data_IF_039337578294
#
_entry.id   IF_039337578294
#
_cell.length_a   1.000
_cell.length_b   1.000
_cell.length_c   1.000
_cell.angle_alpha   90.00
_cell.angle_beta   90.00
_cell.angle_gamma   90.00
#
_symmetry.space_group_name_H-M   'P 1'
#
loop_
_entity.id
_entity.type
_entity.pdbx_description
1 polymer ?
#
# COMPACT_ATOMS: atom_id res chain seq x y z
N UNK A 1 -10.18 -1.91 -17.26
CA UNK A 1 -9.78 -3.27 -17.40
C UNK A 1 -8.38 -3.02 -16.84
N UNK A 2 -7.35 -3.97 -16.53
CA UNK A 2 -6.06 -4.10 -16.51
C UNK A 2 -5.85 -4.24 -17.78
N UNK A 3 -4.64 -3.57 -18.76
CA UNK A 3 -4.12 -4.27 -19.99
C UNK A 3 -2.29 -4.12 -19.20
N UNK A 4 -1.63 -4.21 -20.44
CA UNK A 4 -0.19 -5.41 -20.26
C UNK A 4 0.31 -4.16 -20.21
N UNK A 5 -0.12 -3.09 -20.32
CA UNK A 5 1.01 -1.39 -20.01
C UNK A 5 0.37 -0.02 -19.72
N UNK A 6 -1.16 -0.71 -18.91
CA UNK A 6 -1.53 0.59 -18.63
C UNK A 6 -3.05 0.35 -18.04
N UNK A 7 -3.94 1.08 -17.45
CA UNK A 7 -5.07 0.68 -17.36
C UNK A 7 -6.09 1.70 -17.73
N UNK A 8 -7.08 0.80 -18.11
CA UNK A 8 -8.29 1.32 -19.42
C UNK A 8 -9.12 1.70 -18.49
N UNK A 9 -10.04 2.94 -18.59
CA UNK A 9 -11.20 3.04 -18.07
C UNK A 9 -12.09 3.08 -19.17
N UNK A 10 -13.17 2.33 -19.34
CA UNK A 10 -14.74 2.98 -19.91
C UNK A 10 -15.66 3.63 -19.05
N UNK A 11 -16.11 4.75 -19.73
CA UNK A 11 -16.77 5.49 -18.47
C UNK A 11 -18.78 4.53 -19.68
N UNK A 12 -19.50 4.87 -18.85
CA UNK A 12 -21.06 4.91 -19.45
C UNK A 12 -21.56 5.83 -20.31
N UNK A 13 -20.55 7.16 -19.80
CA UNK A 13 -21.08 8.76 -20.31
C UNK A 13 -20.19 9.03 -21.34
N UNK A 14 -18.68 8.57 -21.49
CA UNK A 14 -17.80 9.43 -21.64
C UNK A 14 -16.56 8.66 -22.60
N UNK A 15 -15.26 9.53 -23.14
CA UNK A 15 -14.51 8.56 -23.80
C UNK A 15 -13.74 7.64 -22.96
N UNK A 16 -13.47 6.48 -23.49
CA UNK A 16 -12.36 5.80 -23.04
C UNK A 16 -10.95 5.81 -22.60
N UNK A 17 -10.65 6.44 -21.25
CA UNK A 17 -9.28 6.48 -20.96
C UNK A 17 -8.36 5.79 -20.81
N UNK A 18 -7.08 6.39 -21.43
CA UNK A 18 -6.04 5.00 -20.91
C UNK A 18 -4.70 5.50 -20.36
N UNK A 19 -4.55 4.97 -19.14
CA UNK A 19 -3.11 5.66 -18.34
C UNK A 19 -1.90 4.45 -18.64
N UNK A 20 -0.97 4.71 -19.32
CA UNK A 20 0.35 4.04 -18.92
C UNK A 20 0.81 3.66 -17.22
N UNK A 21 1.19 2.69 -17.01
CA UNK A 21 1.41 2.72 -15.36
C UNK A 21 2.75 3.79 -15.25
N UNK A 22 3.69 3.65 -16.02
CA UNK A 22 4.57 5.15 -15.63
C UNK A 22 3.93 6.20 -15.15
N UNK A 23 2.92 6.77 -15.85
CA UNK A 23 2.41 7.72 -15.70
C UNK A 23 1.81 8.11 -14.38
N UNK A 24 1.43 7.02 -14.06
CA UNK A 24 0.61 6.84 -12.52
C UNK A 24 1.43 6.90 -11.40
N UNK A 25 1.60 7.96 -10.63
CA UNK A 25 2.14 8.38 -9.31
C UNK A 25 1.49 7.47 -7.92
N UNK A 26 0.49 7.08 -7.90
CA UNK A 26 -0.27 5.95 -7.04
C UNK A 26 -1.96 6.15 -7.40
N UNK A 27 -2.31 4.84 -6.79
CA UNK A 27 -3.55 4.92 -6.85
C UNK A 27 -4.23 5.04 -5.23
N UNK A 28 -5.44 5.54 -5.19
CA UNK A 28 -6.01 4.92 -3.88
C UNK A 28 -7.29 4.36 -4.28
N UNK A 29 -7.39 3.50 -3.43
CA UNK A 29 -8.67 2.28 -3.53
C UNK A 29 -9.30 2.47 -1.77
N UNK A 30 -9.14 3.42 -1.45
CA UNK A 30 -10.02 3.29 -0.24
C UNK A 30 -11.87 3.02 -0.26
N UNK A 31 -11.96 2.83 -1.29
CA UNK A 31 -13.40 3.25 -1.53
C UNK A 31 -14.04 1.56 -2.38
N UNK A 32 -14.71 0.71 -2.13
CA UNK A 32 -15.03 -0.21 -3.14
C UNK A 32 -15.43 0.12 -4.59
N UNK A 33 -16.15 1.16 -4.65
CA UNK A 33 -16.92 2.08 -5.59
C UNK A 33 -15.63 3.20 -6.11
N UNK A 34 -14.31 3.55 -5.69
CA UNK A 34 -14.57 5.06 -5.69
C UNK A 34 -12.48 4.91 -5.48
N UNK A 35 -12.26 4.52 -7.05
CA UNK A 35 -10.65 4.92 -7.73
C UNK A 35 -10.37 6.28 -7.84
N UNK A 36 -9.07 6.33 -7.27
CA UNK A 36 -8.31 7.90 -6.94
C UNK A 36 -7.06 7.76 -8.20
N UNK A 37 -6.97 8.06 -9.44
CA UNK A 37 -6.25 8.31 -10.08
C UNK A 37 -4.70 9.29 -9.42
N UNK A 38 -3.64 9.52 -9.55
CA UNK A 38 -2.79 10.41 -8.76
C UNK A 38 -2.09 10.40 -10.28
N UNK A 39 -1.38 11.33 -11.32
CA UNK A 39 -0.89 11.03 -12.23
C UNK A 39 0.34 12.08 -12.27
N UNK A 40 1.63 11.69 -13.06
CA UNK A 40 2.51 12.68 -13.23
C UNK A 40 1.69 13.18 -14.86
N UNK A 41 1.11 14.46 -15.17
CA UNK A 41 0.75 15.00 -16.70
C UNK A 41 1.74 16.29 -16.84
N UNK A 42 2.74 16.12 -17.97
CA UNK A 42 3.53 16.76 -18.02
C UNK A 42 2.97 17.15 -19.56
N UNK A 43 1.89 17.73 -19.96
CA UNK A 43 1.56 18.18 -21.35
C UNK A 43 2.03 19.30 -21.82
N UNK A 44 2.57 19.44 -23.18
CA UNK A 44 3.13 20.45 -23.40
C UNK A 44 3.19 21.54 -23.72
N UNK A 45 4.12 22.49 -23.12
CA UNK A 45 4.25 23.82 -23.22
C UNK A 45 3.35 25.08 -22.59
N UNK A 46 1.92 24.52 -23.02
CA UNK A 46 0.88 25.82 -22.29
C UNK A 46 -0.32 25.53 -21.32
N UNK A 47 -0.11 24.85 -20.25
CA UNK A 47 -1.21 24.80 -18.87
C UNK A 47 -0.15 23.88 -18.00
N UNK A 48 -0.35 24.71 -16.67
CA UNK A 48 0.16 24.63 -15.43
C UNK A 48 0.39 23.37 -14.96
N UNK A 49 2.16 23.01 -15.11
CA UNK A 49 2.37 21.93 -13.82
C UNK A 49 1.79 21.68 -12.86
N UNK A 50 1.43 20.47 -12.80
CA UNK A 50 0.43 20.11 -11.21
C UNK A 50 0.02 19.00 -11.03
N UNK A 51 -0.09 18.13 -10.01
CA UNK A 51 -0.74 16.63 -9.37
C UNK A 51 -1.93 17.16 -9.70
N UNK A 52 -2.39 15.68 -11.05
CA UNK A 52 -3.54 15.83 -11.10
C UNK A 52 -4.78 14.32 -10.84
N UNK A 53 -5.48 14.62 -9.80
CA UNK A 53 -6.21 13.45 -9.28
C UNK A 53 -7.34 13.67 -10.12
N UNK A 54 -7.24 12.02 -10.59
CA UNK A 54 -8.55 11.88 -10.91
C UNK A 54 -9.83 11.06 -10.44
N UNK A 55 -10.64 11.50 -10.09
CA UNK A 55 -11.41 10.44 -9.12
C UNK A 55 -12.78 9.65 -10.47
N UNK A 56 -12.47 8.22 -9.98
CA UNK A 56 -13.27 7.82 -10.37
C UNK A 56 -14.53 7.10 -9.84
N UNK A 57 -15.96 7.24 -10.22
CA UNK A 57 -16.96 6.10 -9.15
C UNK A 57 -17.12 4.94 -9.87
N UNK A 58 -17.46 3.74 -9.60
CA UNK A 58 -17.32 2.66 -10.30
C UNK A 58 -18.77 2.12 -10.29
N UNK A 59 -19.23 1.74 -11.00
CA UNK A 59 -19.84 0.68 -11.21
C UNK A 59 -20.10 -0.33 -10.21
N UNK A 60 -18.95 -0.81 -10.44
CA UNK A 60 -19.12 -2.07 -8.93
C UNK A 60 -17.64 -1.90 -7.94
N UNK A 61 -17.75 -2.61 -7.17
CA UNK A 61 -16.26 -2.73 -5.98
C UNK A 61 -15.52 -2.99 -7.34
N UNK A 62 -14.23 -2.38 -7.18
CA UNK A 62 -12.86 -3.21 -7.36
C UNK A 62 -12.62 -4.45 -6.51
N UNK A 63 -12.65 -5.54 -7.03
CA UNK A 63 -11.99 -6.96 -6.35
C UNK A 63 -10.75 -7.01 -5.69
N UNK A 64 -10.64 -7.14 -4.53
CA UNK A 64 -9.20 -7.33 -3.70
C UNK A 64 -8.25 -8.13 -4.74
N UNK A 65 -8.06 -8.76 -5.58
CA UNK A 65 -7.26 -9.39 -6.36
C UNK A 65 -7.39 -8.40 -8.10
N UNK A 66 -7.77 -7.76 -8.33
CA UNK A 66 -7.52 -6.80 -9.33
C UNK A 66 -7.11 -5.42 -8.62
N UNK A 67 -7.36 -5.12 -7.39
CA UNK A 67 -6.37 -4.14 -6.80
C UNK A 67 -5.27 -4.40 -6.29
N UNK A 68 -4.92 -5.79 -5.90
CA UNK A 68 -3.28 -6.19 -5.71
C UNK A 68 -2.85 -6.39 -7.11
N UNK A 69 -3.20 -6.94 -8.20
CA UNK A 69 -3.00 -6.57 -9.29
C UNK A 69 -2.18 -5.45 -9.31
N UNK A 70 -3.37 -4.52 -9.84
CA UNK A 70 -3.25 -2.98 -10.46
C UNK A 70 -1.95 -2.41 -9.49
N UNK A 71 -1.81 -2.75 -8.16
CA UNK A 71 -0.69 -2.03 -7.39
C UNK A 71 0.44 -2.86 -7.75
N UNK A 72 0.97 -3.93 -7.98
CA UNK A 72 1.44 -5.00 -8.41
C UNK A 72 2.46 -4.50 -9.88
N UNK A 73 0.95 -4.40 -10.69
CA UNK A 73 1.88 -3.48 -12.25
C UNK A 73 2.49 -1.95 -12.23
N UNK A 74 1.93 -1.27 -11.71
CA UNK A 74 2.32 0.44 -11.43
C UNK A 74 3.79 0.38 -10.79
N UNK A 75 4.24 -0.74 -9.77
CA UNK A 75 5.25 -0.94 -9.27
C UNK A 75 5.95 0.21 -8.34
N UNK A 76 5.05 1.42 -8.34
CA UNK A 76 5.39 2.30 -7.26
C UNK A 76 4.71 2.30 -5.96
N UNK A 77 4.77 2.87 -4.56
CA UNK A 77 3.73 2.75 -3.74
C UNK A 77 2.17 3.21 -4.31
N UNK A 78 1.61 2.42 -3.76
CA UNK A 78 0.19 2.22 -3.65
C UNK A 78 -0.72 2.23 -2.30
N UNK A 79 -1.71 3.09 -2.50
CA UNK A 79 -2.82 2.75 -1.71
C UNK A 79 -3.56 1.58 -1.75
N UNK A 80 -3.60 0.55 -1.15
CA UNK A 80 -4.56 -0.18 -1.44
C UNK A 80 -5.32 -0.37 0.25
N UNK A 81 -6.66 -0.46 -0.28
CA UNK A 81 -7.85 0.14 1.04
C UNK A 81 -8.40 -1.09 0.84
N UNK A 82 -8.55 -2.18 -0.07
CA UNK A 82 -9.20 -3.25 0.22
C UNK A 82 -8.30 -4.83 0.45
N UNK A 83 -7.52 -5.14 1.36
CA UNK A 83 -6.70 -6.04 1.56
C UNK A 83 -7.47 -7.56 1.00
N UNK A 84 -7.06 -8.63 0.58
CA UNK A 84 -7.82 -9.83 0.82
C UNK A 84 -7.96 -10.28 1.87
N UNK A 85 -9.14 -10.72 3.05
CA UNK A 85 -8.92 -11.35 4.34
C UNK A 85 -8.53 -12.95 3.99
N UNK A 86 -8.70 -13.45 2.92
CA UNK A 86 -8.45 -15.04 3.22
C UNK A 86 -6.93 -15.05 2.46
N UNK A 87 -6.24 -14.36 1.64
CA UNK A 87 -4.75 -14.33 1.55
C UNK A 87 -3.89 -15.21 2.30
N UNK A 88 -2.65 -16.30 2.28
CA UNK A 88 -2.34 -16.51 3.05
C UNK A 88 -1.40 -15.90 3.80
N UNK A 89 -1.19 -15.61 5.44
CA UNK A 89 -0.01 -14.87 6.05
C UNK A 89 0.41 -15.92 6.98
N UNK A 90 2.03 -15.96 7.26
CA UNK A 90 2.72 -16.73 8.13
C UNK A 90 2.77 -16.02 9.61
N UNK A 91 1.63 -14.63 9.90
CA UNK A 91 1.42 -14.80 11.08
C UNK A 91 0.22 -13.72 11.14
N UNK A 92 -0.66 -13.38 11.92
CA UNK A 92 -1.78 -12.47 12.47
C UNK A 92 -1.80 -11.86 13.74
N UNK A 93 -1.83 -10.72 13.82
CA UNK A 93 -2.41 -10.12 15.40
C UNK A 93 -3.52 -8.97 15.43
N UNK A 94 -4.60 -9.37 16.35
CA UNK A 94 -5.57 -8.54 16.43
C UNK A 94 -4.72 -6.94 16.59
N UNK A 95 -5.30 -5.67 15.91
CA UNK A 95 -5.23 -4.30 16.19
C UNK A 95 -5.87 -3.29 16.31
N UNK A 96 -5.90 -2.27 17.17
CA UNK A 96 -6.28 -1.07 16.72
C UNK A 96 -5.80 0.17 16.64
N UNK A 97 -6.44 0.44 15.38
CA UNK A 97 -5.81 1.78 14.62
C UNK A 97 -6.44 3.36 15.46
N UNK A 98 -5.90 3.74 16.25
CA UNK A 98 -6.42 5.21 16.93
C UNK A 98 -6.77 6.24 15.45
N UNK A 99 -7.64 6.97 15.47
CA UNK A 99 -8.13 7.91 15.13
C UNK A 99 -7.83 9.16 15.52
N UNK A 100 -6.24 9.97 14.98
CA UNK A 100 -5.59 11.13 16.04
C UNK A 100 -6.78 12.32 15.93
N UNK A 101 -8.02 12.81 15.46
CA UNK A 101 -8.71 13.18 15.44
C UNK A 101 -9.92 13.37 16.29
N UNK A 102 -9.38 13.05 18.11
CA UNK A 102 -10.29 14.12 19.16
C UNK A 102 -11.32 13.75 19.20
N UNK A 103 -12.24 12.66 18.70
CA UNK A 103 -13.46 12.08 18.86
C UNK A 103 -12.96 10.70 19.25
N UNK A 104 -14.02 9.99 20.23
CA UNK A 104 -13.85 8.31 20.17
C UNK A 104 -13.95 7.74 18.62
N UNK A 105 -12.45 7.21 18.45
CA UNK A 105 -12.49 7.24 16.96
C UNK A 105 -11.37 6.33 16.89
N UNK A 106 -11.58 5.29 15.89
CA UNK A 106 -10.08 4.27 15.49
C UNK A 106 -10.97 2.98 15.18
N UNK A 107 -10.47 2.18 14.43
CA UNK A 107 -10.67 0.86 13.67
C UNK A 107 -10.05 -0.24 14.61
N UNK A 108 -11.08 -1.30 14.86
CA UNK A 108 -10.57 -2.53 14.90
C UNK A 108 -10.24 -3.13 14.24
N UNK A 109 -9.47 -4.25 13.95
CA UNK A 109 -8.83 -4.93 12.81
C UNK A 109 -7.89 -5.69 12.88
N UNK A 110 -7.37 -6.76 12.30
CA UNK A 110 -6.18 -7.75 12.47
C UNK A 110 -5.43 -7.17 11.32
N UNK A 111 -3.95 -7.25 11.82
CA UNK A 111 -2.81 -7.29 11.06
C UNK A 111 -2.52 -8.70 10.83
N UNK A 112 -2.53 -8.90 9.22
CA UNK A 112 -1.65 -9.92 9.03
C UNK A 112 -0.56 -9.62 8.08
N UNK A 113 0.72 -10.67 8.37
CA UNK A 113 2.02 -10.71 7.80
C UNK A 113 1.61 -11.92 6.90
N UNK A 114 2.12 -11.16 5.45
CA UNK A 114 1.99 -11.97 4.28
C UNK A 114 3.40 -11.67 3.66
N UNK A 115 3.88 -12.93 2.71
CA UNK A 115 5.03 -13.31 2.41
C UNK A 115 5.55 -12.09 1.61
N UNK A 116 4.31 -10.89 0.94
CA UNK A 116 4.98 -10.21 -0.07
C UNK A 116 4.59 -8.87 0.62
N UNK A 117 3.83 -8.28 1.78
CA UNK A 117 3.46 -7.67 2.58
C UNK A 117 2.70 -7.51 3.95
N UNK A 118 2.02 -6.28 4.08
CA UNK A 118 1.72 -6.34 5.45
C UNK A 118 -0.29 -5.55 4.59
N UNK A 119 -0.95 -6.37 5.54
CA UNK A 119 -2.88 -6.18 5.53
C UNK A 119 -2.87 -5.33 6.87
N UNK A 120 -3.88 -4.63 7.09
CA UNK A 120 -4.97 -4.32 7.86
C UNK A 120 -6.40 -4.53 7.28
N UNK A 121 -6.51 -5.35 8.07
CA UNK A 121 -8.01 -6.23 7.88
C UNK A 121 -8.84 -5.46 8.44
N UNK A 122 -10.14 -4.67 8.17
CA UNK A 122 -10.78 -3.44 9.31
C UNK A 122 -12.44 -3.78 8.62
N UNK A 123 -13.23 -3.84 9.72
CA UNK A 123 -14.63 -3.95 9.25
C UNK A 123 -14.72 -2.59 8.57
N UNK A 124 -14.24 -1.72 9.20
CA UNK A 124 -14.78 0.11 8.74
C UNK A 124 -14.24 0.59 8.02
N UNK A 125 -14.89 0.69 6.69
CA UNK A 125 -14.42 1.20 5.18
C UNK A 125 -13.37 2.62 5.79
N UNK A 126 -12.70 2.22 4.47
CA UNK A 126 -11.13 3.42 4.05
C UNK A 126 -10.69 3.25 5.52
N UNK A 127 -10.51 2.05 6.39
CA UNK A 127 -9.65 1.78 7.31
C UNK A 127 -8.67 0.59 7.31
N UNK A 128 -9.46 0.14 6.32
CA UNK A 128 -8.10 -1.17 5.99
C UNK A 128 -7.38 -0.84 5.02
N UNK A 129 -5.67 -1.88 4.56
CA UNK A 129 -4.64 -0.93 4.11
C UNK A 129 -3.96 -2.44 4.28
N UNK A 130 -3.18 -2.13 2.72
CA UNK A 130 -2.73 -3.59 1.99
C UNK A 130 -0.72 -2.65 2.07
N UNK A 131 -0.13 -2.60 2.11
CA UNK A 131 1.31 -2.43 2.01
C UNK A 131 2.32 -3.54 1.20
N UNK A 132 3.38 -3.26 0.15
CA UNK A 132 3.96 -4.72 0.05
C UNK A 132 4.86 -3.90 0.96
N UNK A 133 5.87 -4.73 1.00
CA UNK A 133 7.26 -4.67 1.90
C UNK A 133 8.42 -3.58 0.80
N UNK A 134 8.20 -3.53 -0.19
CA UNK A 134 8.55 -2.20 -1.21
C UNK A 134 8.52 -1.05 -1.22
N UNK A 135 7.15 -1.16 0.03
CA UNK A 135 6.04 0.18 -0.14
C UNK A 135 6.76 1.08 1.71
N UNK A 136 7.52 0.17 2.21
CA UNK A 136 7.37 0.36 3.84
C UNK A 136 8.70 0.80 3.68
N UNK A 137 8.18 2.18 3.90
CA UNK A 137 9.59 3.25 4.29
C UNK A 137 9.97 3.15 5.95
N UNK A 138 9.47 2.53 6.36
CA UNK A 138 9.60 2.54 8.25
C UNK A 138 8.63 1.78 8.78
N UNK A 139 9.19 0.44 9.54
CA UNK A 139 8.76 -0.04 10.55
C UNK A 139 9.35 -0.17 12.01
N UNK A 140 8.47 0.49 12.54
CA UNK A 140 9.28 0.64 14.29
C UNK A 140 7.80 0.20 15.01
N UNK A 141 8.93 -0.61 16.43
CA UNK A 141 8.52 -1.12 17.35
C UNK A 141 8.62 -0.33 18.55
N UNK A 142 7.81 0.57 19.28
CA UNK A 142 8.28 1.18 20.02
C UNK A 142 8.16 0.74 21.40
N UNK A 143 7.68 -0.37 21.70
CA UNK A 143 7.44 -1.13 22.86
C UNK A 143 6.43 -1.99 22.17
N UNK A 144 6.49 -3.92 22.71
CA UNK A 144 5.92 -4.93 22.39
C UNK A 144 4.44 -4.47 21.90
N UNK A 145 3.52 -3.87 22.09
CA UNK A 145 2.12 -3.74 22.34
C UNK A 145 2.11 -2.20 21.05
N UNK A 146 3.23 -1.85 20.61
CA UNK A 146 2.51 -0.41 19.31
C UNK A 146 3.55 -1.29 18.11
N UNK A 147 2.63 -0.94 16.96
CA UNK A 147 3.53 -1.08 15.91
C UNK A 147 3.07 0.12 15.04
N UNK A 148 3.97 0.49 14.00
CA UNK A 148 3.73 1.81 13.26
C UNK A 148 4.66 1.41 11.77
N UNK A 149 3.77 1.54 11.07
CA UNK A 149 4.00 1.19 9.62
C UNK A 149 3.67 2.29 8.45
N UNK A 150 4.78 2.96 8.26
CA UNK A 150 5.34 4.04 7.45
C UNK A 150 5.40 4.08 5.71
N UNK A 151 4.92 4.29 5.14
CA UNK A 151 4.69 4.70 3.67
C UNK A 151 4.83 5.72 2.83
N UNK A 152 4.94 5.89 1.83
CA UNK A 152 5.09 7.56 1.06
C UNK A 152 4.24 8.11 1.39
N UNK A 153 2.96 8.15 2.04
CA UNK A 153 2.22 8.99 1.88
C UNK A 153 1.16 8.61 3.23
N UNK A 154 1.74 7.85 4.06
CA UNK A 154 1.08 7.47 5.12
C UNK A 154 1.50 6.92 6.11
N UNK A 155 1.30 7.02 7.94
CA UNK A 155 1.78 6.68 9.12
C UNK A 155 0.49 5.96 9.37
N UNK A 156 0.50 4.70 9.39
CA UNK A 156 -0.35 3.73 10.52
C UNK A 156 0.20 3.58 11.90
N UNK A 157 -0.21 4.01 13.12
CA UNK A 157 0.11 3.12 14.50
C UNK A 157 -1.05 2.39 14.58
N UNK A 158 -0.86 1.10 15.08
CA UNK A 158 -1.01 0.30 15.73
C UNK A 158 -0.94 -0.17 17.14
N UNK A 159 -1.85 0.18 18.02
CA UNK A 159 -2.20 -0.83 19.25
C UNK A 159 -2.60 -2.27 19.20
N UNK A 160 -1.44 -2.93 19.59
CA UNK A 160 -1.39 -4.43 19.26
C UNK A 160 -1.95 -5.11 20.20
N UNK A 161 -3.27 -5.87 20.05
CA UNK A 161 -4.20 -6.85 21.66
C UNK A 161 -2.83 -8.07 22.07
N UNK A 162 -2.16 -7.89 21.83
CA UNK A 162 -0.94 -9.26 22.03
C UNK A 162 0.20 -8.77 22.08
N UNK A 163 1.32 -9.09 22.93
CA UNK A 163 2.80 -8.47 22.38
C UNK A 163 3.20 -9.13 21.03
N UNK A 164 4.33 -8.09 20.19
CA UNK A 164 4.87 -8.53 19.08
C UNK A 164 6.24 -9.20 19.45
N UNK A 165 5.92 -10.62 19.18
CA UNK A 165 7.23 -12.07 19.56
C UNK A 165 8.58 -11.02 19.25
N UNK A 166 9.54 -10.87 19.71
CA UNK A 166 10.80 -10.56 18.99
C UNK A 166 11.13 -11.06 17.85
N UNK A 167 11.07 -12.33 17.35
CA UNK A 167 11.34 -13.32 16.71
C UNK A 167 10.45 -12.87 15.23
N UNK A 168 9.38 -12.22 15.88
CA UNK A 168 8.52 -11.98 14.43
C UNK A 168 8.85 -10.47 14.62
N UNK A 169 9.31 -9.84 15.63
CA UNK A 169 9.77 -8.53 14.93
C UNK A 169 10.91 -8.64 14.62
N UNK A 170 11.82 -9.00 14.57
CA UNK A 170 13.21 -9.75 13.95
C UNK A 170 13.02 -9.89 12.05
N UNK A 171 12.09 -10.83 11.70
CA UNK A 171 11.62 -10.99 10.25
C UNK A 171 10.78 -10.17 9.84
N UNK A 172 10.10 -8.91 10.56
CA UNK A 172 9.79 -8.18 9.93
C UNK A 172 10.70 -7.27 9.77
N UNK A 173 11.45 -7.16 10.45
CA UNK A 173 12.76 -6.49 9.96
C UNK A 173 13.61 -6.27 9.02
N UNK A 174 13.84 -7.47 8.69
CA UNK A 174 14.64 -8.11 7.81
C UNK A 174 13.63 -7.67 6.72
N UNK A 175 12.53 -7.78 6.21
CA UNK A 175 11.74 -8.00 4.83
C UNK A 175 11.48 -6.63 4.69
N UNK A 176 12.31 -5.66 5.39
CA UNK A 176 11.93 -4.12 5.11
C UNK A 176 13.43 -3.26 5.37
N UNK A 177 14.71 -3.76 5.97
CA UNK A 177 16.19 -3.08 6.55
C UNK A 177 17.43 -3.92 5.50
N UNK A 178 16.72 -5.10 5.66
CA UNK A 178 17.77 -6.35 5.01
C UNK A 178 18.03 -6.45 3.33
N UNK A 179 17.66 -5.97 2.94
CA UNK A 179 16.94 -5.69 1.50
C UNK A 179 18.08 -4.94 0.55
N UNK A 180 18.60 -4.15 1.11
CA UNK A 180 19.42 -3.00 0.91
C UNK A 180 20.92 -3.82 1.43
N UNK A 181 21.14 -4.59 2.32
CA UNK A 181 22.38 -5.18 2.93
C UNK A 181 22.84 -5.88 1.93
N UNK A 182 21.71 -6.71 1.02
CA UNK A 182 22.15 -8.04 -0.24
C UNK A 182 23.15 -6.85 -1.47
N UNK A 183 23.50 -6.25 -1.12
CA UNK A 183 24.02 -5.24 -2.56
C UNK A 183 25.44 -5.60 -2.70
N UNK A 184 26.31 -5.81 -1.69
CA UNK A 184 27.48 -5.00 -1.18
C UNK A 184 28.18 -6.79 -1.75
N UNK A 185 28.47 -7.67 -3.14
CA UNK A 185 29.90 -8.37 -3.40
C UNK A 185 30.64 -7.59 -3.07
N UNK A 186 31.80 -8.41 -1.88
CA UNK A 186 32.81 -8.22 -1.08
C UNK A 186 33.78 -8.31 -2.59
N UNK A 187 34.02 -7.54 -3.36
CA UNK A 187 35.26 -6.96 -3.86
C UNK A 187 36.47 -7.47 -3.68
N UNK A 188 36.90 -8.84 -3.63
CA UNK A 188 37.90 -9.31 -3.31
C UNK A 188 39.34 -8.47 -3.22
N UNK A 189 39.85 -7.67 -2.44
CA UNK A 189 41.29 -7.00 -2.60
C UNK A 189 42.35 -7.95 -3.01
N UNK A 190 42.46 -8.42 -4.66
CA UNK A 190 43.58 -8.96 -4.87
C UNK A 190 44.69 -7.79 -5.31
N UNK A 191 46.01 -8.09 -5.01
CA UNK A 191 47.23 -6.80 -5.26
C UNK A 191 47.21 -6.53 -6.97
N UNK A 192 48.37 -5.14 -7.20
CA UNK A 192 49.56 -5.76 -6.70
C UNK A 192 50.43 -5.57 -5.61
#
# INVERSE_FOLDING_TARGET
MLETKGVRFRSTQGPTLYWPFVEIQTFDLLAPRRMVLEGYENRGWRRRSGEQRFRFDLASPVPPAVAAELAHQVGKPVRNGDPDPWAPSFASIAARHPRHSGHSGGSNGTLRFREDGIDYVAQAYGEARSWRWTDIETLANPDPYHLRVAGYRETFDFELKQPLGRDLFDRLWDRVYARDLNVLPATGGTQP
#
